data_IF_543552276018
#
_entry.id   IF_543552276018
#
_cell.length_a   1.000
_cell.length_b   1.000
_cell.length_c   1.000
_cell.angle_alpha   90.00
_cell.angle_beta   90.00
_cell.angle_gamma   90.00
#
_symmetry.space_group_name_H-M   'P 1'
#
loop_
_entity.id
_entity.type
_entity.pdbx_description
1 polymer ?
#
# COMPACT_ATOMS: atom_id res chain seq x y z
N UNK A 1 -2.36 -25.41 4.69
CA UNK A 1 -1.23 -24.17 4.66
C UNK A 1 -1.34 -23.22 3.78
N UNK A 2 -1.87 -21.91 3.73
CA UNK A 2 -1.63 -21.35 2.77
C UNK A 2 -0.44 -20.70 2.32
N UNK A 3 -0.12 -20.48 0.82
CA UNK A 3 0.85 -20.44 0.44
C UNK A 3 1.52 -19.13 0.75
N UNK A 4 2.63 -18.10 1.06
CA UNK A 4 3.26 -17.01 1.31
C UNK A 4 2.39 -15.86 0.60
N UNK A 5 1.98 -15.14 0.66
CA UNK A 5 1.63 -14.11 0.56
C UNK A 5 1.98 -13.03 0.68
N UNK A 6 1.67 -11.77 0.26
CA UNK A 6 2.03 -10.32 0.04
C UNK A 6 0.10 -9.45 0.09
N UNK A 7 0.12 -8.82 1.52
CA UNK A 7 -0.61 -7.72 1.95
C UNK A 7 -0.77 -6.23 1.46
N UNK A 8 -1.64 -6.26 0.59
CA UNK A 8 -1.27 -4.65 0.02
C UNK A 8 -2.04 -3.43 1.29
N UNK A 9 -1.34 -2.86 1.52
CA UNK A 9 -1.99 -1.51 2.38
C UNK A 9 -2.01 -0.02 1.00
N UNK A 10 -2.95 0.26 0.94
CA UNK A 10 -3.41 1.27 0.51
C UNK A 10 -4.68 2.04 0.82
N UNK A 11 -4.71 3.43 0.26
CA UNK A 11 -6.29 4.01 0.13
C UNK A 11 -6.95 3.69 -1.57
N UNK A 12 -8.08 3.28 -0.43
CA UNK A 12 -9.48 2.86 -1.71
C UNK A 12 -9.04 3.82 -2.70
N UNK A 13 -9.15 5.02 -2.10
CA UNK A 13 -9.79 6.61 -3.28
C UNK A 13 -11.19 6.67 -3.51
N UNK A 14 -11.47 6.97 -4.57
CA UNK A 14 -12.99 7.60 -5.04
C UNK A 14 -13.70 5.84 -5.33
N UNK A 15 -15.26 6.18 -4.88
CA UNK A 15 -16.02 4.72 -4.52
C UNK A 15 -16.41 4.85 -5.95
N UNK A 16 -16.28 5.29 -6.78
CA UNK A 16 -16.70 5.09 -8.33
C UNK A 16 -15.39 3.77 -8.89
N UNK A 17 -15.59 2.72 -9.01
CA UNK A 17 -14.67 1.58 -9.93
C UNK A 17 -14.89 2.20 -11.46
N UNK A 18 -13.90 2.26 -11.74
CA UNK A 18 -13.56 2.84 -12.58
C UNK A 18 -12.84 2.41 -14.03
N UNK A 19 -12.23 0.95 -13.69
CA UNK A 19 -11.51 -0.02 -13.96
C UNK A 19 -11.78 -1.22 -14.27
N UNK A 20 -11.45 -2.06 -14.97
CA UNK A 20 -11.81 -3.47 -14.85
C UNK A 20 -10.82 -4.68 -15.21
N UNK A 21 -10.09 -5.77 -14.27
CA UNK A 21 -8.87 -6.67 -14.80
C UNK A 21 -9.84 -8.04 -14.68
N UNK A 22 -9.41 -9.02 -15.12
CA UNK A 22 -9.48 -10.08 -14.82
C UNK A 22 -9.32 -11.30 -14.02
N UNK A 23 -10.23 -11.43 -13.31
CA UNK A 23 -10.47 -12.74 -12.01
C UNK A 23 -10.89 -13.46 -11.93
N UNK A 24 -10.16 -14.71 -12.17
CA UNK A 24 -10.78 -16.27 -12.21
C UNK A 24 -11.42 -16.00 -13.96
N UNK A 25 -11.30 -15.78 -14.69
CA UNK A 25 -11.83 -15.82 -16.02
C UNK A 25 -12.65 -14.60 -16.11
N UNK A 26 -13.18 -13.70 -15.10
CA UNK A 26 -14.45 -12.77 -14.81
C UNK A 26 -13.94 -11.58 -15.24
N UNK A 27 -14.56 -10.75 -15.19
CA UNK A 27 -14.09 -9.35 -15.62
C UNK A 27 -14.75 -8.87 -13.91
N UNK A 28 -13.75 -7.92 -13.29
CA UNK A 28 -13.93 -7.67 -12.01
C UNK A 28 -13.52 -5.99 -12.02
N UNK A 29 -14.86 -5.23 -11.45
CA UNK A 29 -14.96 -3.86 -11.18
C UNK A 29 -13.29 -3.52 -9.97
N UNK A 30 -12.51 -2.70 -10.37
CA UNK A 30 -11.76 -2.19 -9.32
C UNK A 30 -11.70 -0.43 -9.49
N UNK A 31 -11.02 -0.33 -8.08
CA UNK A 31 -10.76 1.34 -8.04
C UNK A 31 -9.36 2.41 -8.90
N UNK A 32 -9.33 3.15 -9.40
CA UNK A 32 -8.50 3.75 -10.26
C UNK A 32 -7.08 3.61 -9.43
N UNK A 33 -7.50 3.55 -8.14
CA UNK A 33 -6.09 3.67 -7.31
C UNK A 33 -5.36 2.26 -7.19
N UNK A 34 -6.25 1.18 -7.09
CA UNK A 34 -5.67 0.27 -7.34
C UNK A 34 -5.12 -0.43 -8.17
N UNK A 35 -6.02 -0.29 -9.94
CA UNK A 35 -5.67 -0.47 -11.23
C UNK A 35 -3.91 0.53 -11.12
N UNK A 36 -3.53 1.70 -10.77
CA UNK A 36 -2.34 2.18 -10.45
C UNK A 36 -1.26 1.16 -10.05
N UNK A 37 -1.45 1.20 -9.09
CA UNK A 37 -0.70 0.28 -7.97
C UNK A 37 -0.47 -1.41 -8.98
N UNK A 38 -1.74 -2.12 -9.14
CA UNK A 38 -1.34 -3.15 -10.34
C UNK A 38 0.08 -3.35 -11.15
N UNK A 39 -0.61 -2.11 -12.19
CA UNK A 39 0.09 -1.49 -13.11
C UNK A 39 1.62 -1.54 -13.21
N UNK A 40 1.86 -1.04 -11.81
CA UNK A 40 3.32 -0.59 -11.72
C UNK A 40 3.79 -1.71 -10.84
N UNK A 41 2.89 -2.77 -10.17
CA UNK A 41 3.29 -4.13 -9.67
C UNK A 41 3.92 -4.98 -10.85
N UNK A 42 2.88 -5.10 -11.82
CA UNK A 42 3.26 -5.69 -12.82
C UNK A 42 4.54 -4.99 -13.80
N UNK A 43 5.28 -4.06 -13.88
CA UNK A 43 6.43 -3.76 -14.04
C UNK A 43 7.31 -4.26 -13.27
N UNK A 44 7.46 -4.05 -12.27
CA UNK A 44 8.75 -4.56 -11.39
C UNK A 44 9.37 -5.31 -11.88
N UNK A 45 10.78 -5.55 -11.62
CA UNK A 45 11.69 -6.41 -11.11
C UNK A 45 11.36 -7.77 -10.41
N UNK A 46 10.63 -7.49 -9.84
CA UNK A 46 9.70 -9.23 -8.62
C UNK A 46 9.59 -9.95 -9.30
N UNK A 47 9.29 -11.05 -8.22
CA UNK A 47 8.36 -12.28 -8.33
C UNK A 47 7.33 -12.30 -9.57
N UNK A 48 6.86 -12.64 -10.74
CA UNK A 48 5.96 -12.67 -11.26
C UNK A 48 4.89 -13.43 -10.93
N UNK A 49 5.61 -14.42 -10.17
CA UNK A 49 4.28 -15.29 -9.12
C UNK A 49 4.01 -14.93 -8.36
N UNK A 50 4.47 -13.71 -7.33
CA UNK A 50 3.88 -13.63 -6.22
C UNK A 50 2.59 -13.03 -5.94
N UNK A 51 2.31 -13.55 -5.05
CA UNK A 51 0.47 -13.60 -4.99
C UNK A 51 0.28 -12.44 -3.90
N UNK A 52 -0.73 -11.87 -4.21
CA UNK A 52 -0.97 -10.63 -3.16
C UNK A 52 -2.45 -10.85 -2.64
N UNK A 53 -2.78 -10.71 -1.53
CA UNK A 53 -3.91 -10.60 -0.78
C UNK A 53 -4.66 -8.93 -1.00
N UNK A 54 -5.79 -8.81 -1.29
CA UNK A 54 -5.65 -7.16 -1.56
C UNK A 54 -7.37 -7.01 -1.53
N UNK A 55 -7.77 -6.29 -0.35
CA UNK A 55 -8.91 -6.53 0.27
C UNK A 55 -10.22 -5.89 -0.34
N UNK A 56 -9.89 -5.50 -1.52
CA UNK A 56 -11.27 -4.90 -2.97
C UNK A 56 -10.91 -6.69 -3.72
N UNK A 57 -10.49 -7.06 -4.04
CA UNK A 57 -10.16 -8.25 -4.59
C UNK A 57 -10.47 -9.28 -3.66
N UNK A 58 -10.32 -9.32 -2.59
CA UNK A 58 -10.30 -10.96 -1.86
C UNK A 58 -11.15 -11.36 -0.74
N UNK A 59 -11.94 -10.23 -0.78
CA UNK A 59 -13.38 -9.52 0.50
C UNK A 59 -14.78 -9.67 -0.66
N UNK A 60 -15.87 -10.49 -0.66
CA UNK A 60 -16.66 -10.08 -0.96
C UNK A 60 -17.88 -8.30 -0.55
N UNK A 61 -17.25 -7.55 -1.56
CA UNK A 61 -17.52 -6.11 -0.97
C UNK A 61 -19.29 -5.96 -0.48
N UNK A 62 -19.47 -7.22 -1.59
CA UNK A 62 -21.23 -7.15 -1.60
C UNK A 62 -21.85 -8.19 -0.75
N UNK A 63 -21.40 -8.86 0.14
CA UNK A 63 -21.76 -9.48 1.15
C UNK A 63 -21.29 -8.84 2.51
N UNK A 64 -22.45 -7.73 3.25
CA UNK A 64 -21.72 -7.63 4.21
C UNK A 64 -21.50 -8.50 5.74
N UNK A 65 -21.84 -9.65 5.94
CA UNK A 65 -21.70 -10.78 6.63
C UNK A 65 -20.29 -10.90 6.27
N UNK A 66 -20.28 -11.54 5.49
CA UNK A 66 -18.86 -12.00 4.83
C UNK A 66 -17.79 -10.52 4.99
N UNK A 67 -17.85 -9.35 4.37
CA UNK A 67 -17.12 -8.51 4.82
C UNK A 67 -16.75 -8.02 6.52
N UNK A 68 -17.63 -8.38 7.16
CA UNK A 68 -17.80 -8.00 8.49
C UNK A 68 -16.43 -9.41 9.40
N UNK A 69 -16.88 -10.43 9.11
CA UNK A 69 -16.26 -11.60 9.24
C UNK A 69 -14.64 -11.16 8.76
N UNK A 70 -14.24 -10.57 7.91
CA UNK A 70 -13.32 -10.77 6.77
C UNK A 70 -12.37 -9.24 7.65
N UNK A 71 -13.28 -8.33 7.85
CA UNK A 71 -12.90 -7.16 8.69
C UNK A 71 -12.16 -7.64 10.37
N UNK A 72 -13.03 -8.59 11.04
CA UNK A 72 -12.81 -8.96 12.36
C UNK A 72 -11.20 -10.02 12.03
N UNK A 73 -11.17 -10.42 10.88
CA UNK A 73 -9.75 -11.25 10.62
C UNK A 73 -8.48 -10.74 10.17
N UNK A 74 -8.71 -9.37 9.48
CA UNK A 74 -7.74 -8.76 8.95
C UNK A 74 -6.45 -8.65 9.64
N UNK A 75 -6.49 -8.53 11.14
CA UNK A 75 -5.41 -8.43 12.08
C UNK A 75 -4.27 -9.83 11.55
N UNK A 76 -4.98 -10.77 11.89
CA UNK A 76 -4.54 -12.29 11.29
C UNK A 76 -4.07 -12.30 9.94
N UNK A 77 -4.79 -11.83 8.81
CA UNK A 77 -4.20 -11.66 7.64
C UNK A 77 -2.58 -11.07 7.02
N UNK A 78 -2.86 -9.83 7.69
CA UNK A 78 -1.55 -9.04 7.92
C UNK A 78 -0.36 -9.85 8.77
N UNK A 79 -0.46 -9.89 10.16
CA UNK A 79 0.28 -10.95 10.52
C UNK A 79 0.80 -12.12 9.92
N UNK A 80 0.06 -13.01 9.27
CA UNK A 80 0.41 -13.92 8.77
C UNK A 80 1.08 -13.91 7.24
N UNK A 81 0.57 -12.89 6.98
CA UNK A 81 1.65 -12.27 5.34
C UNK A 81 2.84 -12.58 5.34
N UNK A 82 3.59 -12.86 4.17
CA UNK A 82 5.08 -12.80 4.10
C UNK A 82 5.59 -11.84 4.17
N UNK A 83 4.98 -10.74 3.14
CA UNK A 83 5.53 -9.56 3.29
C UNK A 83 3.91 -8.53 3.09
N UNK A 84 4.20 -7.25 3.22
CA UNK A 84 3.82 -5.87 3.05
C UNK A 84 3.82 -5.35 2.24
N UNK A 85 2.98 -5.06 1.40
CA UNK A 85 3.04 -3.67 0.61
C UNK A 85 2.42 -2.56 0.67
N UNK A 86 3.23 -1.23 1.19
CA UNK A 86 2.78 -0.17 1.33
C UNK A 86 2.82 0.95 -0.05
N UNK A 87 1.27 0.69 -0.96
CA UNK A 87 1.07 1.63 -1.96
C UNK A 87 0.33 2.84 -1.37
N UNK A 88 1.43 4.13 -1.16
CA UNK A 88 1.45 5.88 -1.11
C UNK A 88 0.56 6.33 -2.10
N UNK A 89 0.47 5.40 -3.42
CA UNK A 89 -0.18 6.40 -4.90
C UNK A 89 1.28 6.44 -5.77
N UNK A 90 0.82 7.27 -7.03
CA UNK A 90 1.73 7.41 -8.26
C UNK A 90 2.80 8.39 -7.76
N UNK A 91 4.12 8.34 -8.46
CA UNK A 91 4.90 9.45 -8.53
C UNK A 91 4.53 10.37 -8.49
N UNK A 92 5.03 12.09 -7.70
CA UNK A 92 4.36 13.07 -7.87
C UNK A 92 5.20 13.32 -9.56
N UNK A 93 4.60 14.27 -10.52
CA UNK A 93 5.25 14.61 -11.42
C UNK A 93 6.33 15.49 -11.28
N UNK A 94 6.28 16.04 -10.36
CA UNK A 94 7.75 17.18 -9.46
C UNK A 94 9.22 16.58 -9.24
N UNK A 95 8.93 14.85 -9.11
CA UNK A 95 9.50 14.39 -8.49
C UNK A 95 10.21 14.45 -7.14
N UNK A 96 9.33 15.29 -6.58
CA UNK A 96 8.94 15.15 -4.89
C UNK A 96 8.68 14.27 -4.36
N UNK A 97 8.15 13.17 -4.72
CA UNK A 97 8.32 11.82 -4.07
C UNK A 97 9.60 11.14 -4.04
N UNK A 98 10.52 11.07 -5.12
CA UNK A 98 11.44 10.94 -5.49
C UNK A 98 12.58 11.22 -4.19
N UNK A 99 12.71 12.24 -3.94
CA UNK A 99 13.25 13.29 -3.05
C UNK A 99 12.97 12.93 -1.58
N UNK A 100 11.52 12.58 -1.40
CA UNK A 100 11.79 12.38 -0.13
C UNK A 100 11.43 10.69 0.49
N UNK A 101 11.44 9.99 -0.57
CA UNK A 101 11.71 8.08 -0.09
C UNK A 101 13.48 8.15 -0.27
N UNK A 102 14.01 8.99 -1.18
CA UNK A 102 15.68 8.70 -0.70
C UNK A 102 16.20 9.52 0.63
N UNK A 103 15.05 10.68 0.93
CA UNK A 103 15.67 10.88 2.15
C UNK A 103 14.91 10.41 3.40
N UNK A 104 14.06 9.65 3.59
CA UNK A 104 13.61 8.83 4.17
C UNK A 104 14.50 7.76 4.03
N UNK A 105 15.25 7.07 3.13
CA UNK A 105 16.08 5.62 3.53
C UNK A 105 17.46 6.27 4.11
N UNK A 106 17.38 7.48 3.90
CA UNK A 106 19.09 8.09 4.33
C UNK A 106 18.37 8.36 6.01
N UNK A 107 17.37 8.37 6.26
CA UNK A 107 17.01 8.70 8.27
C UNK A 107 16.81 7.38 8.82
N UNK A 108 16.27 6.21 8.08
CA UNK A 108 16.60 4.89 8.87
C UNK A 108 17.64 4.31 9.14
N UNK A 109 18.85 5.18 8.77
CA UNK A 109 20.10 4.85 9.08
C UNK A 109 20.93 5.17 10.02
N UNK A 110 20.03 6.70 10.32
CA UNK A 110 20.33 7.77 11.36
C UNK A 110 20.22 7.39 12.66
N UNK A 111 21.21 8.00 13.55
CA UNK A 111 21.14 7.63 15.09
C UNK A 111 20.75 9.29 15.47
N UNK A 112 20.66 9.04 17.43
CA UNK A 112 20.08 10.42 18.07
C UNK A 112 21.28 11.39 17.69
N UNK A 113 22.90 10.89 17.14
CA UNK A 113 23.67 11.93 17.35
C UNK A 113 23.53 12.71 15.88
N UNK A 114 22.92 12.05 14.99
CA UNK A 114 23.10 13.13 13.37
C UNK A 114 22.19 14.03 13.42
N UNK A 115 22.59 15.28 13.42
CA UNK A 115 22.05 16.77 13.31
C UNK A 115 21.08 16.73 11.93
N UNK A 116 20.06 16.90 11.83
CA UNK A 116 19.27 16.81 10.43
C UNK A 116 18.91 18.43 9.75
N UNK A 117 20.17 18.96 8.83
CA UNK A 117 19.45 20.11 7.87
C UNK A 117 19.15 19.46 7.27
N UNK A 118 17.33 19.92 6.75
CA UNK A 118 16.77 19.69 5.59
C UNK A 118 16.60 20.86 4.97
N UNK A 119 17.11 20.58 3.35
CA UNK A 119 16.93 22.58 2.69
C UNK A 119 14.81 22.47 2.42
N UNK A 120 15.09 23.72 1.66
CA UNK A 120 13.20 23.84 1.96
C UNK A 120 12.87 23.03 0.93
N UNK A 121 13.58 22.43 0.23
CA UNK A 121 12.98 21.53 -1.12
C UNK A 121 12.75 19.96 -0.28
N UNK A 122 13.71 19.62 0.24
CA UNK A 122 13.36 18.13 1.32
C UNK A 122 12.47 18.02 2.27
N UNK A 123 12.16 19.73 2.88
CA UNK A 123 11.17 19.66 3.48
C UNK A 123 9.98 19.32 3.12
N UNK A 124 9.95 20.09 1.94
CA UNK A 124 8.40 20.01 1.42
C UNK A 124 8.05 18.98 0.54
N UNK A 125 9.24 18.48 0.20
CA UNK A 125 9.15 16.75 -0.26
C UNK A 125 8.35 16.22 0.65
N UNK A 126 9.15 16.04 1.86
CA UNK A 126 8.29 15.38 2.79
C UNK A 126 7.16 15.56 3.38
N UNK A 127 7.04 16.67 3.34
CA UNK A 127 5.38 17.35 3.54
C UNK A 127 4.78 17.09 2.73
N UNK A 128 4.76 16.46 1.79
CA UNK A 128 3.94 16.81 0.45
C UNK A 128 4.18 14.79 0.64
N UNK A 129 5.03 13.84 0.70
CA UNK A 129 4.49 12.63 1.08
C UNK A 129 3.55 12.46 2.46
N UNK A 130 3.60 12.72 3.22
CA UNK A 130 3.04 12.84 4.37
C UNK A 130 1.40 13.21 4.55
N UNK A 131 1.21 14.58 3.31
CA UNK A 131 0.17 15.13 3.18
C UNK A 131 -0.62 13.75 2.32
N UNK A 132 -0.09 12.64 1.91
CA UNK A 132 -1.46 11.79 0.89
C UNK A 132 -2.30 11.07 1.82
N UNK A 133 -3.05 10.84 1.60
CA UNK A 133 -4.08 10.16 2.12
C UNK A 133 -4.49 9.00 2.68
N UNK A 134 -3.29 8.36 2.24
CA UNK A 134 -2.54 6.91 2.81
C UNK A 134 -2.60 7.36 4.58
N UNK A 135 -1.97 8.02 4.74
CA UNK A 135 -1.72 8.66 6.23
C UNK A 135 -2.90 8.91 7.49
N UNK A 136 -3.96 9.46 6.86
CA UNK A 136 -4.87 9.86 7.21
C UNK A 136 -5.77 8.30 7.60
N UNK A 137 -5.72 7.61 6.83
CA UNK A 137 -6.29 6.03 7.43
C UNK A 137 -5.81 5.65 8.87
N UNK A 138 -7.39 5.15 9.35
CA UNK A 138 -7.39 4.39 10.87
C UNK A 138 -6.77 3.56 11.21
N UNK A 139 -6.76 2.86 10.08
CA UNK A 139 -6.00 1.18 10.12
C UNK A 139 -4.76 1.14 9.69
N UNK A 140 -4.35 1.78 9.44
CA UNK A 140 -2.89 2.14 9.05
C UNK A 140 -1.77 2.07 10.19
N UNK A 141 -2.26 1.68 11.52
CA UNK A 141 -1.02 1.77 12.95
C UNK A 141 -1.14 0.25 13.06
N UNK A 142 -2.67 -0.72 12.62
CA UNK A 142 -2.75 -1.84 12.73
C UNK A 142 -2.05 -2.96 11.48
N UNK A 143 -2.28 -2.27 10.19
CA UNK A 143 -1.20 -2.70 9.47
C UNK A 143 0.16 -2.69 9.50
N UNK A 144 0.81 -1.50 9.68
CA UNK A 144 2.02 -1.40 10.10
C UNK A 144 2.69 -2.34 11.26
N UNK A 145 1.87 -2.03 12.49
CA UNK A 145 2.53 -2.92 13.74
C UNK A 145 2.28 -4.11 13.66
N UNK A 146 1.68 -4.90 12.30
CA UNK A 146 1.44 -6.41 12.73
C UNK A 146 2.09 -6.70 11.34
N UNK A 147 2.73 -5.76 10.32
CA UNK A 147 3.38 -6.33 9.45
C UNK A 147 5.03 -7.27 9.34
N UNK A 148 4.75 -8.23 9.21
CA UNK A 148 6.83 -8.66 9.63
C UNK A 148 7.67 -8.30 8.96
N UNK A 149 7.43 -8.05 7.58
CA UNK A 149 8.44 -7.03 6.62
C UNK A 149 7.24 -6.45 5.71
N UNK A 150 7.96 -4.72 5.99
CA UNK A 150 7.51 -3.93 5.36
C UNK A 150 8.27 -3.29 3.87
#
# INVERSE_FOLDING_TARGET
>A
NCPPYTTLSYTWGSHRQTANITVNGRAFGIRKNLLAFLEQAARSDEDPDRLFWIDQICINQQDTEERNEQVTQMGRIYKEAANMAIWLGQASISKASDVAMSLLQDVAQWTEKDRILLTKGQAYAVIQLLERPYWSRLWIVQEISLGRKI
#
